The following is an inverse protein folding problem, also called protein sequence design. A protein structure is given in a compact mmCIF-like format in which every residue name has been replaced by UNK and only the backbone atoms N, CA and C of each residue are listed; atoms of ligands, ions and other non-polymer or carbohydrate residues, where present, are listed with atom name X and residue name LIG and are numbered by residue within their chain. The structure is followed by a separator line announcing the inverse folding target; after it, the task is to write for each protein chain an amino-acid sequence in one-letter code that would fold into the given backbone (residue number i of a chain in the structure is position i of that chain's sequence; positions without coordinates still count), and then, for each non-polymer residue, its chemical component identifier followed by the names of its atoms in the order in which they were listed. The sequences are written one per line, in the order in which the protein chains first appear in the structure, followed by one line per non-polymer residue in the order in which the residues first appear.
data_IF_599367421942
#
_entry.id   IF_599367421942
#
_cell.length_a   1.000
_cell.length_b   1.000
_cell.length_c   1.000
_cell.angle_alpha   90.00
_cell.angle_beta   90.00
_cell.angle_gamma   90.00
#
_symmetry.space_group_name_H-M   'P 1'
#
loop_
_entity.id
_entity.type
_entity.pdbx_description
1 polymer ?
#
# COMPACT_ATOMS: atom_id res chain seq x y z
N UNK A 1 -35.36 18.81 43.86
CA UNK A 1 -34.39 17.90 44.46
C UNK A 1 -34.29 17.06 43.33
N UNK A 2 -33.81 16.99 42.34
CA UNK A 2 -33.23 16.84 40.87
C UNK A 2 -32.60 15.10 41.00
N UNK A 3 -33.19 14.07 40.05
CA UNK A 3 -32.67 13.01 39.97
C UNK A 3 -31.36 12.58 39.12
N UNK A 4 -30.81 11.56 39.51
CA UNK A 4 -29.31 10.93 39.19
C UNK A 4 -28.63 11.06 37.80
N UNK A 5 -27.44 11.83 37.39
CA UNK A 5 -26.55 11.46 36.15
C UNK A 5 -27.02 9.98 35.55
N UNK A 6 -27.21 9.49 34.68
CA UNK A 6 -27.22 8.08 34.09
C UNK A 6 -25.80 8.60 32.73
N UNK A 7 -25.20 7.82 32.44
CA UNK A 7 -24.26 7.53 31.07
C UNK A 7 -22.83 8.28 31.03
N UNK A 8 -21.82 7.53 31.58
CA UNK A 8 -20.75 7.78 30.61
C UNK A 8 -20.72 7.30 29.81
N UNK A 9 -21.00 8.32 28.35
CA UNK A 9 -20.86 7.90 27.38
C UNK A 9 -19.22 8.05 26.95
N UNK A 10 -18.26 6.99 27.51
CA UNK A 10 -16.83 7.25 27.48
C UNK A 10 -16.75 5.43 26.43
N UNK A 11 -16.71 5.99 25.10
CA UNK A 11 -16.48 5.08 24.06
C UNK A 11 -16.65 5.86 22.86
N UNK A 12 -16.53 6.97 22.54
CA UNK A 12 -16.31 7.57 21.18
C UNK A 12 -14.91 7.14 20.55
N UNK A 13 -14.91 5.98 19.88
CA UNK A 13 -14.10 5.40 19.18
C UNK A 13 -13.41 6.38 18.06
N UNK A 14 -12.46 6.62 18.09
CA UNK A 14 -11.62 7.68 17.24
C UNK A 14 -11.91 7.25 16.43
N UNK A 15 -12.63 6.96 15.05
CA UNK A 15 -12.83 6.82 13.49
C UNK A 15 -11.51 7.58 13.38
N UNK A 16 -10.21 6.89 13.35
CA UNK A 16 -9.15 7.71 12.89
C UNK A 16 -9.36 7.58 11.18
N UNK A 17 -9.70 8.27 10.82
CA UNK A 17 -9.63 8.70 9.20
C UNK A 17 -8.35 9.16 8.45
N UNK A 18 -8.09 7.96 7.74
CA UNK A 18 -7.26 8.33 7.19
C UNK A 18 -6.99 10.45 6.52
N UNK A 19 -6.48 11.15 6.44
CA UNK A 19 -6.42 12.34 6.16
C UNK A 19 -6.16 12.55 4.78
N UNK A 20 -6.70 13.24 3.73
CA UNK A 20 -6.81 13.87 2.39
C UNK A 20 -5.77 14.12 1.62
N UNK A 21 -4.68 14.56 2.38
CA UNK A 21 -3.30 14.62 2.10
C UNK A 21 -2.33 12.96 2.17
N UNK A 22 -2.30 12.56 3.29
CA UNK A 22 -1.87 11.26 3.76
C UNK A 22 -1.87 9.85 2.72
N UNK A 23 -3.55 10.43 2.12
CA UNK A 23 -4.16 9.10 0.72
C UNK A 23 -3.48 9.48 -0.25
N UNK A 24 -3.14 10.57 -0.60
CA UNK A 24 -2.43 11.68 -1.59
C UNK A 24 -0.73 10.90 -1.59
N UNK A 25 -0.11 11.16 -0.48
CA UNK A 25 1.13 10.50 -0.61
C UNK A 25 1.38 8.88 -0.54
N UNK A 26 0.28 8.22 0.20
CA UNK A 26 0.32 6.94 -0.08
C UNK A 26 0.08 6.23 -1.81
N UNK A 27 -0.47 7.35 -2.36
CA UNK A 27 -1.06 6.86 -3.89
C UNK A 27 0.44 6.68 -4.31
N UNK A 28 1.02 8.29 -4.15
CA UNK A 28 1.92 8.31 -4.48
C UNK A 28 2.82 7.21 -4.37
N UNK A 29 3.57 7.39 -3.46
CA UNK A 29 4.33 5.86 -2.74
C UNK A 29 3.84 4.96 -4.03
N UNK A 30 2.98 4.74 -4.02
CA UNK A 30 2.51 3.43 -4.33
C UNK A 30 3.23 3.35 -5.73
N UNK A 31 2.00 4.47 -6.78
CA UNK A 31 2.70 4.74 -8.16
C UNK A 31 4.01 4.97 -7.92
N UNK A 32 4.83 5.14 -7.25
CA UNK A 32 6.38 5.28 -7.70
C UNK A 32 7.02 3.87 -7.27
N UNK A 33 6.48 2.82 -6.14
CA UNK A 33 7.02 1.52 -6.42
C UNK A 33 6.54 0.62 -7.69
N UNK A 34 5.21 0.77 -8.73
CA UNK A 34 4.54 0.53 -9.53
C UNK A 34 5.36 0.12 -10.44
N UNK A 35 5.41 1.94 -10.86
CA UNK A 35 6.97 2.44 -12.07
C UNK A 35 8.83 1.74 -11.60
N UNK A 36 8.85 1.89 -10.73
CA UNK A 36 10.06 1.37 -10.30
C UNK A 36 10.08 0.06 -10.88
N UNK A 37 9.30 -0.95 -10.21
CA UNK A 37 8.82 -2.68 -10.95
C UNK A 37 9.18 -2.75 -11.93
N UNK A 38 8.35 -1.80 -12.85
CA UNK A 38 8.13 -2.19 -14.36
C UNK A 38 9.41 -1.71 -15.13
N UNK A 39 10.40 -0.43 -14.21
CA UNK A 39 11.36 -0.22 -15.12
C UNK A 39 12.90 -1.42 -14.73
N UNK A 40 12.86 -1.92 -13.68
CA UNK A 40 13.51 -2.91 -13.60
C UNK A 40 12.70 -4.01 -13.87
N UNK A 41 11.70 -4.59 -14.33
CA UNK A 41 10.86 -5.97 -15.15
C UNK A 41 11.65 -5.69 -16.57
N UNK A 42 11.37 -4.70 -17.00
CA UNK A 42 11.87 -4.30 -18.53
C UNK A 42 13.37 -3.78 -18.77
N UNK A 43 14.28 -3.83 -17.51
CA UNK A 43 15.58 -3.93 -17.76
C UNK A 43 16.39 -4.98 -17.63
N UNK A 44 15.19 -6.30 -17.48
CA UNK A 44 15.32 -7.89 -17.48
C UNK A 44 16.13 -8.33 -15.91
N UNK A 45 15.58 -7.34 -14.36
CA UNK A 45 16.07 -7.87 -13.34
C UNK A 45 15.49 -9.11 -12.92
N UNK A 46 16.39 -9.87 -12.58
CA UNK A 46 15.64 -11.43 -12.32
C UNK A 46 14.24 -11.40 -10.73
N UNK A 47 13.08 -12.11 -11.34
CA UNK A 47 12.13 -12.06 -10.15
C UNK A 47 12.13 -11.64 -8.54
N UNK A 48 13.01 -12.81 -8.29
CA UNK A 48 13.40 -12.81 -7.14
C UNK A 48 14.05 -11.90 -6.43
N UNK A 49 14.93 -10.72 -7.35
CA UNK A 49 15.70 -9.87 -7.05
C UNK A 49 14.69 -8.32 -7.10
N UNK A 50 13.80 -8.47 -7.94
CA UNK A 50 12.89 -7.86 -8.27
C UNK A 50 11.81 -7.10 -7.56
N UNK A 51 11.07 -8.51 -6.91
CA UNK A 51 10.55 -8.69 -5.69
C UNK A 51 11.01 -8.22 -4.36
N UNK A 52 12.22 -8.75 -4.05
CA UNK A 52 12.82 -8.58 -3.10
C UNK A 52 13.24 -6.75 -2.99
N UNK A 53 13.58 -6.29 -3.95
CA UNK A 53 13.68 -4.93 -4.12
C UNK A 53 12.58 -3.81 -3.78
N UNK A 54 10.79 -4.14 -4.50
CA UNK A 54 10.14 -3.76 -4.26
C UNK A 54 9.25 -3.75 -2.77
N UNK A 55 9.58 -4.94 -2.14
CA UNK A 55 9.68 -5.15 -0.76
C UNK A 55 10.37 -4.43 0.53
N UNK A 56 11.29 -4.24 -0.12
CA UNK A 56 12.21 -3.01 0.42
C UNK A 56 12.00 -1.93 0.51
N UNK A 57 12.05 -1.12 -1.18
CA UNK A 57 11.49 0.32 -1.40
C UNK A 57 10.00 0.30 -0.89
N UNK A 58 9.22 -0.56 -0.20
CA UNK A 58 7.71 -0.41 0.05
C UNK A 58 7.75 0.02 1.88
N UNK A 59 8.52 -1.01 2.14
CA UNK A 59 8.75 -1.04 3.16
C UNK A 59 9.43 0.45 3.71
N UNK A 60 10.27 0.80 3.05
CA UNK A 60 10.88 2.35 3.46
C UNK A 60 9.47 3.56 3.33
N UNK A 61 8.89 2.94 3.07
CA UNK A 61 7.81 3.99 2.16
C UNK A 61 6.42 3.90 3.31
N UNK A 62 6.28 2.96 4.62
CA UNK A 62 5.51 3.18 5.40
C UNK A 62 4.92 2.09 4.17
N UNK A 63 4.81 1.37 3.41
CA UNK A 63 3.83 0.61 2.50
C UNK A 63 3.60 -0.68 2.79
N UNK A 64 2.19 -1.73 3.13
CA UNK A 64 2.45 -2.68 2.75
C UNK A 64 2.36 -3.40 1.73
N UNK A 65 3.23 -3.89 1.01
CA UNK A 65 3.67 -4.42 -0.03
C UNK A 65 3.66 -6.05 -0.61
N UNK A 66 2.93 -6.47 -1.70
CA UNK A 66 3.46 -7.84 -2.02
C UNK A 66 3.47 -8.06 -3.68
N UNK A 67 4.42 -8.91 -4.21
CA UNK A 67 4.77 -8.80 -5.02
C UNK A 67 5.33 -10.14 -5.50
N UNK A 68 4.72 -10.17 -7.16
CA UNK A 68 5.14 -11.05 -7.64
C UNK A 68 5.54 -11.59 -9.11
N UNK A 69 6.27 -11.73 -10.13
CA UNK A 69 6.78 -11.23 -11.62
C UNK A 69 6.55 -12.88 -12.02
N UNK A 70 6.13 -12.58 -13.35
CA UNK A 70 6.39 -13.28 -14.32
C UNK A 70 7.29 -12.69 -15.58
N UNK A 71 8.06 -13.67 -16.91
CA UNK A 71 8.87 -13.04 -17.57
C UNK A 71 8.09 -11.58 -18.32
N UNK A 72 6.51 -11.75 -18.46
CA UNK A 72 5.79 -10.48 -19.21
C UNK A 72 5.17 -9.70 -17.97
N UNK A 73 4.68 -10.39 -16.81
CA UNK A 73 3.91 -9.13 -15.52
C UNK A 73 4.30 -9.08 -13.96
N UNK A 74 4.12 -7.96 -13.82
CA UNK A 74 4.42 -8.17 -12.42
C UNK A 74 2.79 -7.28 -11.59
N UNK A 75 2.33 -8.44 -10.78
CA UNK A 75 1.86 -8.08 -9.81
C UNK A 75 2.29 -6.90 -8.52
N UNK A 76 1.25 -6.17 -7.72
CA UNK A 76 1.52 -5.73 -7.26
C UNK A 76 0.11 -5.66 -6.20
N UNK A 77 1.05 -5.54 -4.84
CA UNK A 77 -0.84 -5.61 -4.17
C UNK A 77 -0.24 -4.81 -3.04
N UNK A 78 -0.98 -3.69 -2.29
CA UNK A 78 -0.52 -3.16 -1.57
C UNK A 78 -2.02 -3.03 -0.81
N UNK A 79 -1.56 -3.26 0.87
CA UNK A 79 -2.80 -2.88 1.60
C UNK A 79 -2.71 -1.54 2.38
N UNK A 80 -4.23 -0.56 2.52
CA UNK A 80 -4.15 0.13 2.95
C UNK A 80 -5.18 0.40 3.85
N UNK A 81 -5.54 1.30 4.92
CA UNK A 81 -6.61 1.23 6.04
C UNK A 81 -7.29 -0.07 5.92
N UNK A 82 -6.45 -1.63 6.08
CA UNK A 82 -7.49 -2.59 6.05
C UNK A 82 -7.61 -2.91 4.69
N UNK A 83 -7.82 -2.19 3.95
CA UNK A 83 -8.16 -2.63 2.68
C UNK A 83 -6.79 -3.12 1.35
N UNK A 84 -7.75 -4.13 0.33
CA UNK A 84 -6.57 -4.80 -0.19
C UNK A 84 -6.60 -3.91 -1.69
N UNK A 85 -5.59 -3.70 -2.75
CA UNK A 85 -5.71 -3.07 -3.94
C UNK A 85 -4.14 -3.73 -4.67
N UNK A 86 -4.92 -5.33 -5.34
CA UNK A 86 -3.86 -5.42 -6.20
C UNK A 86 -4.39 -4.82 -7.86
N UNK A 87 -2.80 -4.61 -8.39
CA UNK A 87 -2.92 -4.18 -10.15
C UNK A 87 -1.44 -5.10 -10.69
N UNK A 88 -2.05 -5.25 -12.03
CA UNK A 88 -1.05 -6.05 -12.69
C UNK A 88 -0.36 -4.90 -14.41
N UNK A 89 0.32 -5.39 -13.95
CA UNK A 89 1.55 -4.43 -15.37
C UNK A 89 2.27 -5.69 -15.72
N UNK A 90 1.39 -5.04 -17.37
CA UNK A 90 2.62 -6.06 -18.46
C UNK A 90 3.40 -5.23 -18.98
N UNK A 91 4.62 -6.07 -18.74
CA UNK A 91 5.58 -5.56 -19.44
C UNK A 91 6.39 -6.41 -20.68
N UNK A 92 6.61 -5.62 -21.47
CA UNK A 92 7.04 -5.88 -23.15
C UNK A 92 8.40 -6.13 -22.76
N UNK A 93 9.16 -7.36 -23.26
CA UNK A 93 10.68 -7.46 -23.24
C UNK A 93 11.15 -6.95 -24.09
#
# INVERSE_FOLDING_TARGET
MIPSRIHSRSDERQSSGVTGAETADIRAAMALVEKLGRALHAYGCPAHRLEDALAQVSQRLGLEGQFFSTPTALFASFTVAGERSTSLSRVDP
#
